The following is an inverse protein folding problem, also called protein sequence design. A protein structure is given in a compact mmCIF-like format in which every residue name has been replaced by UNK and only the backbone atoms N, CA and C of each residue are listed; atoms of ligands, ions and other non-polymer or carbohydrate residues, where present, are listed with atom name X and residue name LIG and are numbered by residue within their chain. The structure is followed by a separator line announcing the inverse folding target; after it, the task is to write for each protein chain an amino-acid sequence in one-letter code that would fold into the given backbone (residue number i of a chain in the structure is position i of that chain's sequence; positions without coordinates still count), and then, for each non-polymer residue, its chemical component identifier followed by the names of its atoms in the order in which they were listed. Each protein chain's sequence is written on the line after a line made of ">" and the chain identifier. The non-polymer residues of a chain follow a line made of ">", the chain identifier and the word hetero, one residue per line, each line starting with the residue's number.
data_IF_356631543321
#
_entry.id   IF_356631543321
#
_cell.length_a   1.000
_cell.length_b   1.000
_cell.length_c   1.000
_cell.angle_alpha   90.00
_cell.angle_beta   90.00
_cell.angle_gamma   90.00
#
_symmetry.space_group_name_H-M   'P 1'
#
loop_
_entity.id
_entity.type
_entity.pdbx_description
1 polymer ?
#
# COMPACT_ATOMS: atom_id res chain seq x y z
N UNK A 1 -27.52 10.26 -38.27
CA UNK A 1 -26.97 11.65 -39.45
C UNK A 1 -26.01 12.33 -38.53
N UNK A 2 -26.47 12.55 -37.19
CA UNK A 2 -25.83 13.57 -36.59
C UNK A 2 -24.57 13.01 -35.68
N UNK A 3 -24.26 12.12 -35.78
CA UNK A 3 -23.09 11.41 -35.06
C UNK A 3 -22.02 10.66 -35.90
N UNK A 4 -22.06 10.60 -37.38
CA UNK A 4 -21.75 10.42 -38.91
C UNK A 4 -20.89 12.11 -39.06
N UNK A 5 -21.48 12.98 -39.18
CA UNK A 5 -21.26 14.16 -39.59
C UNK A 5 -19.98 14.62 -38.33
N UNK A 6 -20.01 14.63 -37.26
CA UNK A 6 -19.28 14.56 -36.02
C UNK A 6 -17.73 13.75 -36.35
N UNK A 7 -18.04 12.56 -36.57
CA UNK A 7 -16.75 11.48 -36.82
C UNK A 7 -16.36 11.93 -38.22
N UNK A 8 -17.04 12.36 -39.04
CA UNK A 8 -16.43 13.04 -40.32
C UNK A 8 -15.52 14.36 -40.17
N UNK A 9 -15.95 15.33 -39.20
CA UNK A 9 -15.18 16.43 -39.07
C UNK A 9 -14.09 16.01 -37.97
N UNK A 10 -14.16 15.23 -37.27
CA UNK A 10 -12.88 14.92 -36.49
C UNK A 10 -11.96 14.63 -37.30
N UNK A 11 -12.70 13.51 -37.93
CA UNK A 11 -11.30 12.72 -38.87
C UNK A 11 -10.45 13.54 -39.76
N UNK A 12 -11.55 14.80 -40.50
CA UNK A 12 -10.58 15.73 -41.37
C UNK A 12 -9.77 16.47 -40.20
N UNK A 13 -10.14 17.01 -38.68
CA UNK A 13 -9.42 17.73 -37.92
C UNK A 13 -7.92 17.10 -37.72
N UNK A 14 -8.36 15.60 -37.75
CA UNK A 14 -6.72 14.33 -37.21
C UNK A 14 -5.65 14.73 -38.11
N UNK A 15 -6.83 14.36 -39.29
CA UNK A 15 -5.95 14.14 -40.78
C UNK A 15 -5.09 15.51 -41.48
N UNK A 16 -5.35 16.76 -40.57
CA UNK A 16 -4.97 18.01 -41.21
C UNK A 16 -4.13 18.18 -40.15
N UNK A 17 -3.84 17.61 -38.91
CA UNK A 17 -3.47 17.67 -37.42
C UNK A 17 -1.86 17.04 -37.46
N UNK A 18 -2.15 15.81 -38.47
CA UNK A 18 -1.36 14.55 -38.88
C UNK A 18 -1.14 13.68 -37.55
N UNK A 19 -2.53 13.73 -37.26
CA UNK A 19 -2.86 12.77 -35.75
C UNK A 19 -4.25 12.17 -35.92
N UNK A 20 -4.67 10.92 -35.10
CA UNK A 20 -5.96 10.11 -35.31
C UNK A 20 -6.49 11.02 -33.79
N UNK A 21 -7.74 10.39 -34.37
CA UNK A 21 -9.03 11.25 -33.62
C UNK A 21 -8.82 10.53 -32.53
N UNK A 22 -8.83 9.57 -31.98
CA UNK A 22 -8.25 9.41 -30.53
C UNK A 22 -7.06 9.69 -29.60
N UNK A 23 -6.14 10.28 -30.78
CA UNK A 23 -5.14 11.14 -29.99
C UNK A 23 -5.31 12.58 -29.95
N UNK A 24 -6.09 12.95 -30.62
CA UNK A 24 -7.09 14.62 -30.48
C UNK A 24 -7.31 14.56 -28.92
N UNK A 25 -8.48 13.25 -28.98
CA UNK A 25 -9.39 13.47 -27.58
C UNK A 25 -8.67 12.83 -26.55
N UNK A 26 -7.49 12.18 -26.90
CA UNK A 26 -6.85 12.26 -25.19
C UNK A 26 -5.91 13.42 -24.73
N UNK A 27 -5.34 14.06 -26.07
CA UNK A 27 -4.81 15.77 -25.58
C UNK A 27 -6.23 16.63 -25.16
N UNK A 28 -6.88 16.65 -25.70
CA UNK A 28 -8.60 17.68 -25.61
C UNK A 28 -8.81 16.90 -23.91
N UNK A 29 -8.63 16.13 -23.24
CA UNK A 29 -9.39 15.18 -22.13
C UNK A 29 -7.87 15.43 -21.24
N UNK A 30 -6.68 15.23 -21.61
CA UNK A 30 -5.46 16.17 -21.05
C UNK A 30 -5.84 17.52 -20.51
N UNK A 31 -6.17 17.98 -21.32
CA UNK A 31 -5.99 19.52 -21.69
C UNK A 31 -6.89 20.16 -20.28
N UNK A 32 -8.33 19.63 -20.62
CA UNK A 32 -9.08 19.56 -19.66
C UNK A 32 -9.31 19.11 -18.43
N UNK A 33 -8.66 18.39 -17.83
CA UNK A 33 -7.90 17.39 -17.07
C UNK A 33 -7.09 19.09 -15.94
N UNK A 34 -5.84 19.18 -16.49
CA UNK A 34 -4.76 19.95 -16.20
C UNK A 34 -5.68 21.16 -16.07
N UNK A 35 -6.59 22.21 -16.89
CA UNK A 35 -7.40 23.41 -16.48
C UNK A 35 -8.57 23.29 -14.95
N UNK A 36 -8.58 21.91 -15.13
CA UNK A 36 -9.39 21.66 -13.81
C UNK A 36 -8.61 21.53 -12.39
N UNK A 37 -7.70 20.96 -12.58
CA UNK A 37 -6.76 20.63 -11.53
C UNK A 37 -6.22 22.65 -11.63
N UNK A 38 -5.81 23.02 -12.37
CA UNK A 38 -5.07 24.42 -12.12
C UNK A 38 -6.50 25.28 -11.50
N UNK A 39 -7.54 25.13 -12.02
CA UNK A 39 -8.70 25.75 -11.16
C UNK A 39 -9.15 25.65 -10.15
N UNK A 40 -8.83 24.32 -9.22
CA UNK A 40 -8.95 23.46 -7.97
C UNK A 40 -7.83 24.52 -7.27
N UNK A 41 -6.62 24.25 -7.88
CA UNK A 41 -5.30 24.70 -6.99
C UNK A 41 -5.66 26.18 -6.67
N UNK A 42 -5.98 26.87 -7.70
CA UNK A 42 -5.88 28.57 -7.55
C UNK A 42 -7.20 29.10 -6.51
N UNK A 43 -8.36 28.23 -6.00
CA UNK A 43 -9.39 27.89 -5.09
C UNK A 43 -8.76 27.71 -3.90
N UNK A 44 -8.02 26.79 -3.69
CA UNK A 44 -7.40 25.89 -2.96
C UNK A 44 -5.91 26.09 -2.67
N UNK A 45 -5.22 27.37 -1.91
CA UNK A 45 -4.03 27.61 -2.23
C UNK A 45 -3.19 26.49 -0.95
N UNK A 46 -3.89 26.40 -0.23
CA UNK A 46 -3.06 25.45 0.98
C UNK A 46 -3.18 24.18 0.08
N UNK A 47 -3.35 23.85 -1.00
CA UNK A 47 -3.34 22.21 -1.26
C UNK A 47 -2.08 22.35 -2.63
N UNK A 48 -1.66 23.52 -2.92
CA UNK A 48 0.14 24.00 -3.51
C UNK A 48 0.91 22.30 -3.08
N UNK A 49 1.21 22.31 -4.14
CA UNK A 49 1.88 20.86 -4.05
C UNK A 49 3.52 21.80 -3.71
N UNK A 50 4.17 21.27 -2.57
CA UNK A 50 5.40 22.14 -2.29
C UNK A 50 6.36 22.14 -3.17
N UNK A 51 6.35 23.35 -3.62
CA UNK A 51 7.13 23.86 -4.46
C UNK A 51 8.77 23.83 -4.27
N UNK A 52 8.79 23.70 -3.26
CA UNK A 52 10.65 22.89 -2.38
C UNK A 52 10.74 22.48 -2.96
N UNK A 53 12.11 22.06 -4.03
CA UNK A 53 12.63 20.80 -4.91
C UNK A 53 12.86 20.02 -3.14
N UNK A 54 12.58 19.37 -3.31
CA UNK A 54 13.20 18.03 -2.62
C UNK A 54 14.44 17.92 -2.59
N UNK A 55 15.47 17.96 -1.67
CA UNK A 55 17.23 18.35 -1.86
C UNK A 55 17.02 17.30 -2.80
N UNK A 56 17.46 16.93 -3.72
CA UNK A 56 18.41 16.21 -4.21
C UNK A 56 19.28 15.04 -3.61
N UNK A 57 18.91 14.20 -3.02
CA UNK A 57 19.52 13.57 -2.22
C UNK A 57 20.66 12.54 -2.91
N UNK A 58 22.07 12.91 -3.01
CA UNK A 58 22.77 12.19 -3.87
C UNK A 58 23.11 10.67 -3.63
N UNK A 59 23.17 10.11 -5.09
CA UNK A 59 23.40 8.84 -5.12
C UNK A 59 24.02 8.32 -4.06
N UNK A 60 23.74 7.01 -3.90
CA UNK A 60 24.27 6.18 -2.87
C UNK A 60 25.42 5.69 -3.48
N UNK A 61 26.31 5.76 -3.60
CA UNK A 61 27.61 4.92 -4.02
C UNK A 61 28.17 3.67 -3.61
N UNK A 62 27.90 3.02 -2.29
CA UNK A 62 28.43 2.41 -1.70
C UNK A 62 27.51 1.66 -0.74
N UNK A 63 26.94 -0.27 -0.71
CA UNK A 63 26.18 -0.71 0.43
C UNK A 63 26.67 0.10 1.62
N UNK A 64 27.32 0.06 2.33
CA UNK A 64 27.65 0.72 3.24
C UNK A 64 27.09 2.15 4.04
N UNK A 65 27.34 3.11 2.48
CA UNK A 65 26.58 4.63 2.51
C UNK A 65 25.35 4.20 2.34
N UNK A 66 24.43 3.20 1.87
CA UNK A 66 23.21 2.87 2.00
C UNK A 66 22.70 2.38 3.56
N UNK A 67 23.41 1.36 3.90
CA UNK A 67 22.89 0.83 5.56
C UNK A 67 23.43 1.85 6.13
N UNK A 68 24.00 3.31 6.42
CA UNK A 68 24.00 4.15 7.03
C UNK A 68 23.36 5.07 7.23
N UNK A 69 22.65 5.36 5.55
CA UNK A 69 21.54 6.42 5.44
C UNK A 69 20.34 5.44 5.98
N UNK A 70 19.84 4.30 5.77
CA UNK A 70 19.27 3.57 6.01
C UNK A 70 18.77 3.88 7.73
N UNK A 71 19.59 3.49 8.33
CA UNK A 71 19.64 3.44 9.64
C UNK A 71 19.74 4.88 10.32
N UNK A 72 20.34 6.01 9.99
CA UNK A 72 19.77 7.68 10.16
C UNK A 72 18.50 7.58 9.75
N UNK A 73 17.78 6.78 8.58
CA UNK A 73 15.89 7.76 8.43
C UNK A 73 15.13 7.13 9.71
N UNK A 74 15.95 5.66 9.70
CA UNK A 74 15.05 4.81 10.67
C UNK A 74 14.77 5.24 12.26
N UNK A 75 16.11 6.33 12.43
CA UNK A 75 16.54 7.14 13.65
C UNK A 75 16.85 5.77 14.50
N UNK A 76 17.95 6.06 15.01
CA UNK A 76 18.91 5.06 16.44
C UNK A 76 17.46 5.30 17.43
N UNK A 77 16.51 3.85 17.08
CA UNK A 77 15.57 3.49 18.01
C UNK A 77 14.02 3.60 17.08
N UNK A 78 14.30 3.39 15.60
CA UNK A 78 13.29 2.72 14.87
C UNK A 78 12.66 1.63 15.97
N UNK A 79 11.32 1.46 16.33
CA UNK A 79 10.77 1.15 17.61
C UNK A 79 11.47 -0.67 17.57
N UNK A 80 11.94 -0.64 18.92
CA UNK A 80 12.33 -2.06 19.55
C UNK A 80 11.02 -2.57 19.41
N UNK A 81 10.47 -3.40 18.64
CA UNK A 81 9.14 -4.24 18.96
C UNK A 81 9.22 -4.91 20.45
N UNK A 82 7.79 -3.93 20.97
CA UNK A 82 7.04 -4.55 21.86
C UNK A 82 6.04 -5.44 22.02
N UNK A 83 6.35 -6.18 21.71
CA UNK A 83 5.82 -7.58 22.15
C UNK A 83 4.05 -6.80 22.80
N UNK A 84 2.80 -7.02 22.37
CA UNK A 84 1.64 -6.61 23.03
C UNK A 84 1.60 -6.89 24.21
N UNK A 85 1.66 -6.04 25.33
CA UNK A 85 1.13 -6.57 26.87
C UNK A 85 0.04 -8.06 26.53
N UNK A 86 -0.10 -8.88 26.59
CA UNK A 86 -0.89 -9.88 26.49
C UNK A 86 -1.82 -10.20 28.33
N UNK A 87 -2.93 -9.92 28.70
CA UNK A 87 -3.71 -10.15 29.37
C UNK A 87 -3.74 -11.49 29.57
N UNK A 88 -2.66 -12.29 30.73
CA UNK A 88 -2.61 -13.78 30.50
C UNK A 88 -4.16 -14.24 31.28
N UNK A 89 -5.14 -13.98 31.81
CA UNK A 89 -6.34 -14.26 32.10
C UNK A 89 -7.15 -14.13 31.54
N UNK A 90 -6.99 -13.06 30.54
CA UNK A 90 -7.87 -13.30 29.14
C UNK A 90 -7.56 -14.13 28.35
N UNK A 91 -6.65 -14.45 28.16
CA UNK A 91 -5.80 -15.44 27.33
C UNK A 91 -5.79 -16.90 27.71
N UNK A 92 -5.92 -17.00 29.07
CA UNK A 92 -6.58 -18.42 29.66
C UNK A 92 -7.96 -18.77 29.29
N UNK A 93 -8.72 -17.77 29.86
CA UNK A 93 -10.07 -17.95 29.42
C UNK A 93 -10.69 -18.30 27.90
N UNK A 94 -10.01 -17.45 26.90
CA UNK A 94 -10.00 -17.52 25.79
C UNK A 94 -9.86 -19.46 25.42
N UNK A 95 -8.39 -19.39 25.99
CA UNK A 95 -7.78 -20.98 25.38
C UNK A 95 -8.90 -22.23 25.95
N UNK A 96 -9.15 -21.87 27.39
CA UNK A 96 -10.60 -22.75 27.58
C UNK A 96 -11.88 -22.73 27.09
N UNK A 97 -12.59 -21.74 26.89
CA UNK A 97 -13.54 -21.91 25.64
C UNK A 97 -13.13 -22.54 24.06
N UNK A 98 -12.45 -22.13 23.30
CA UNK A 98 -11.72 -22.81 22.28
C UNK A 98 -11.59 -24.47 22.72
N UNK A 99 -11.21 -25.11 23.54
CA UNK A 99 -11.43 -26.46 24.17
C UNK A 99 -12.44 -27.05 23.99
N UNK A 100 -13.43 -26.36 24.75
CA UNK A 100 -14.92 -26.63 24.80
C UNK A 100 -15.47 -26.63 23.31
N UNK A 101 -15.62 -25.54 22.28
CA UNK A 101 -15.73 -25.59 21.24
C UNK A 101 -14.93 -26.64 20.78
N UNK A 102 -13.99 -27.17 20.16
CA UNK A 102 -13.28 -28.21 19.86
C UNK A 102 -13.82 -29.85 20.39
N UNK A 103 -13.89 -29.67 21.80
CA UNK A 103 -14.70 -31.00 22.38
C UNK A 103 -16.13 -31.31 22.13
N UNK A 104 -16.89 -29.93 21.90
CA UNK A 104 -18.33 -30.09 21.56
C UNK A 104 -18.43 -30.56 19.80
N UNK A 105 -17.81 -30.44 18.84
CA UNK A 105 -17.49 -30.86 17.46
C UNK A 105 -15.74 -31.30 17.07
N UNK A 106 -15.61 -32.16 17.44
CA UNK A 106 -14.04 -31.98 16.76
C UNK A 106 -14.43 -32.38 15.30
N UNK A 107 -14.97 -32.99 14.89
CA UNK A 107 -15.23 -33.16 13.30
C UNK A 107 -15.05 -31.54 12.27
N UNK A 108 -15.67 -30.97 12.96
CA UNK A 108 -15.62 -29.31 12.94
C UNK A 108 -14.78 -28.57 12.85
N UNK A 109 -14.02 -29.24 14.21
CA UNK A 109 -12.68 -27.66 14.94
C UNK A 109 -11.24 -28.53 14.53
N UNK A 110 -11.17 -29.42 14.94
CA UNK A 110 -9.74 -29.94 15.22
C UNK A 110 -8.54 -29.82 13.90
N UNK A 111 -9.19 -29.52 12.80
CA UNK A 111 -8.46 -29.12 11.58
C UNK A 111 -8.26 -27.96 11.65
N UNK A 112 -9.11 -26.75 12.42
CA UNK A 112 -8.67 -25.33 12.57
C UNK A 112 -8.06 -25.05 14.01
N UNK A 113 -8.26 -25.72 14.91
CA UNK A 113 -7.70 -25.74 16.25
C UNK A 113 -7.43 -26.67 16.83
N UNK A 114 -5.71 -26.87 16.99
CA UNK A 114 -5.37 -28.12 17.36
C UNK A 114 -5.17 -28.53 18.63
N UNK A 115 -5.68 -29.53 19.44
CA UNK A 115 -6.37 -29.90 20.35
C UNK A 115 -4.94 -29.84 21.14
N UNK A 116 -4.04 -30.17 20.24
CA UNK A 116 -2.58 -30.22 21.22
C UNK A 116 -1.93 -29.38 21.74
N UNK A 117 -1.46 -28.90 22.93
CA UNK A 117 -0.85 -28.01 23.87
C UNK A 117 -0.16 -27.22 22.39
N UNK A 118 0.00 -26.03 22.58
CA UNK A 118 0.87 -25.15 22.05
C UNK A 118 2.72 -25.66 22.49
N UNK A 119 3.41 -25.56 21.33
CA UNK A 119 4.79 -25.36 22.08
C UNK A 119 5.17 -24.70 22.54
N UNK A 120 5.93 -24.63 23.55
CA UNK A 120 6.54 -23.79 24.41
C UNK A 120 7.29 -22.98 24.00
N UNK A 121 6.68 -21.51 23.97
CA UNK A 121 7.20 -20.20 23.69
C UNK A 121 8.65 -19.49 24.24
N UNK A 122 8.22 -19.82 25.46
CA UNK A 122 9.06 -19.50 25.91
C UNK A 122 10.73 -20.56 25.81
N UNK A 123 10.55 -21.80 25.51
CA UNK A 123 11.89 -22.58 25.02
C UNK A 123 12.80 -21.81 23.43
N UNK A 124 13.74 -21.81 23.73
CA UNK A 124 15.02 -21.54 22.27
C UNK A 124 14.26 -22.75 21.03
N UNK A 125 13.39 -22.14 20.43
CA UNK A 125 12.80 -23.16 19.34
C UNK A 125 11.75 -23.18 18.71
N UNK A 126 10.85 -22.45 19.69
CA UNK A 126 9.49 -21.89 19.13
C UNK A 126 9.16 -20.84 17.84
N UNK A 127 10.25 -20.18 18.00
CA UNK A 127 10.05 -19.37 16.71
C UNK A 127 10.43 -20.35 15.33
N UNK A 128 9.49 -20.43 14.46
CA UNK A 128 9.58 -20.75 13.42
C UNK A 128 10.87 -20.05 12.21
N UNK A 129 12.03 -20.22 11.85
CA UNK A 129 13.08 -19.71 11.25
C UNK A 129 12.34 -19.27 9.78
N UNK A 130 12.06 -18.21 10.22
CA UNK A 130 12.05 -17.55 8.83
C UNK A 130 12.87 -17.32 7.73
N UNK A 131 13.21 -18.88 7.04
CA UNK A 131 14.58 -18.26 6.48
C UNK A 131 13.72 -17.23 4.92
N UNK A 132 14.91 -16.46 5.30
CA UNK A 132 14.93 -15.92 4.02
C UNK A 132 14.51 -15.79 2.49
#
# INVERSE_FOLDING_TARGET
>A
MKNLLKTVRDSIAAAMNGRTIEQMETEQLKQNVKNAVDDYLIRHPDWQPLTKPAPAAAPVANTKQKAKRIMKTLGAGAGVFTPPVVDEAALARARSKCREIVAADPAAYSYVISSEPLPDQDKPGGAGIIQG
#
